data_IF_071033681916
#
_entry.id   IF_071033681916
#
_cell.length_a   1.000
_cell.length_b   1.000
_cell.length_c   1.000
_cell.angle_alpha   90.00
_cell.angle_beta   90.00
_cell.angle_gamma   90.00
#
_symmetry.space_group_name_H-M   'P 1'
#
loop_
_entity.id
_entity.type
_entity.pdbx_description
1 polymer ?
#
# COMPACT_ATOMS: atom_id res chain seq x y z
N UNK A 1 14.25 12.62 1.65
CA UNK A 1 14.29 12.09 1.16
C UNK A 1 13.44 11.58 0.02
N UNK A 2 14.20 11.91 -1.54
CA UNK A 2 12.77 11.40 -2.57
C UNK A 2 12.94 10.11 -3.05
N UNK A 3 11.95 9.29 -2.87
CA UNK A 3 12.36 8.16 -3.90
C UNK A 3 12.51 8.33 -4.73
N UNK A 4 13.59 7.62 -5.27
CA UNK A 4 13.97 7.67 -6.79
C UNK A 4 12.78 7.41 -7.88
N UNK A 5 12.79 8.15 -9.16
CA UNK A 5 12.26 7.22 -9.94
C UNK A 5 12.49 6.22 -10.72
N UNK A 6 11.21 5.17 -10.49
CA UNK A 6 10.82 3.99 -10.97
C UNK A 6 10.88 3.85 -12.34
N UNK A 7 11.63 3.01 -13.46
CA UNK A 7 11.32 3.16 -14.92
C UNK A 7 10.36 1.76 -15.41
N UNK A 8 10.36 1.88 -16.02
CA UNK A 8 9.32 0.64 -16.86
C UNK A 8 10.10 -0.29 -17.44
N UNK A 9 9.63 -1.53 -16.74
CA UNK A 9 10.27 -2.63 -17.50
C UNK A 9 11.39 -2.62 -16.91
N UNK A 10 12.04 -2.54 -15.80
CA UNK A 10 12.94 -2.49 -14.83
C UNK A 10 12.17 -3.59 -13.78
N UNK A 11 13.11 -4.61 -12.79
CA UNK A 11 13.03 -4.92 -11.33
C UNK A 11 13.35 -3.99 -11.01
N UNK A 12 12.94 -4.00 -9.38
CA UNK A 12 13.10 -3.56 -8.42
C UNK A 12 13.53 -4.29 -7.08
N UNK A 13 14.38 -4.39 -6.46
CA UNK A 13 14.15 -4.76 -4.79
C UNK A 13 13.46 -4.18 -3.79
N UNK A 14 12.52 -4.06 -3.15
CA UNK A 14 12.12 -3.47 -2.55
C UNK A 14 11.73 -4.27 -1.07
N UNK A 15 12.25 -3.72 -0.03
CA UNK A 15 12.57 -4.25 1.59
C UNK A 15 11.95 -3.12 2.45
N UNK A 16 11.20 -3.42 2.92
CA UNK A 16 10.03 -2.71 4.18
C UNK A 16 10.35 -3.57 5.36
N UNK A 17 10.90 -2.73 6.62
CA UNK A 17 10.95 -3.08 7.43
C UNK A 17 9.55 -2.33 8.51
N UNK A 18 8.69 -2.62 9.48
CA UNK A 18 7.91 -1.90 10.18
C UNK A 18 8.18 -2.74 11.75
N UNK A 19 7.79 -1.81 12.58
CA UNK A 19 8.00 -1.31 13.76
C UNK A 19 6.72 -0.97 14.56
N UNK A 20 5.61 -1.82 14.81
CA UNK A 20 4.36 -1.64 15.42
C UNK A 20 4.50 -1.24 16.93
N UNK A 21 5.78 -1.27 17.40
CA UNK A 21 5.87 -0.63 18.78
C UNK A 21 6.02 0.43 18.81
N UNK A 22 7.18 1.23 17.87
CA UNK A 22 7.27 2.21 17.81
C UNK A 22 6.64 2.98 16.66
N UNK A 23 5.44 2.20 15.84
CA UNK A 23 4.67 2.94 15.34
C UNK A 23 5.56 3.90 13.69
N UNK A 24 6.60 3.33 13.26
CA UNK A 24 7.42 3.68 12.27
C UNK A 24 7.80 2.23 11.15
N UNK A 25 8.15 2.85 10.15
CA UNK A 25 8.96 1.42 9.22
C UNK A 25 9.91 2.13 8.76
N UNK A 26 11.13 1.34 7.92
CA UNK A 26 11.45 1.61 7.36
C UNK A 26 11.55 1.25 5.18
N UNK A 27 11.79 1.83 4.12
CA UNK A 27 11.98 1.17 3.22
C UNK A 27 13.43 0.97 2.73
N UNK A 28 13.83 0.18 2.01
CA UNK A 28 14.90 0.16 0.92
C UNK A 28 14.74 -0.42 -0.66
N UNK A 29 15.18 0.33 -1.11
CA UNK A 29 14.85 0.31 -3.00
C UNK A 29 15.98 0.05 -3.77
N UNK A 30 16.49 -1.36 -3.66
CA UNK A 30 17.51 -1.99 -4.29
C UNK A 30 19.02 -1.91 -3.51
N UNK A 31 18.52 -1.92 -1.68
CA UNK A 31 19.90 -1.47 -0.70
C UNK A 31 20.19 -0.41 -0.84
N UNK A 32 19.33 0.89 -1.40
CA UNK A 32 19.39 2.17 -1.15
C UNK A 32 18.40 2.57 0.05
N UNK A 33 18.68 2.97 1.56
CA UNK A 33 18.35 3.76 1.96
C UNK A 33 17.21 4.64 2.05
N UNK A 34 15.66 4.71 1.35
CA UNK A 34 15.26 5.93 0.79
C UNK A 34 14.32 6.48 2.13
N UNK A 35 14.86 6.07 3.60
CA UNK A 35 14.28 6.57 4.54
C UNK A 35 12.91 6.10 5.41
N UNK A 36 12.70 6.42 7.19
CA UNK A 36 11.99 6.43 7.65
C UNK A 36 10.59 7.07 7.66
N UNK A 37 9.66 6.16 7.97
CA UNK A 37 8.29 7.26 7.75
C UNK A 37 7.43 6.50 9.07
N UNK A 38 6.83 7.46 9.49
CA UNK A 38 5.41 6.79 10.56
C UNK A 38 4.52 5.91 10.08
N UNK A 39 3.66 5.63 10.94
CA UNK A 39 2.19 4.71 10.46
C UNK A 39 1.33 5.95 9.88
N UNK A 40 0.55 6.06 9.01
CA UNK A 40 -1.11 7.06 8.89
C UNK A 40 -1.71 6.73 9.79
N UNK A 41 -2.00 5.44 10.04
CA UNK A 41 -3.09 4.48 11.43
C UNK A 41 -1.83 3.47 12.30
N UNK A 42 -1.94 3.72 13.66
CA UNK A 42 -1.44 2.59 14.61
C UNK A 42 -2.10 1.74 14.57
N UNK A 43 -1.33 0.86 14.17
CA UNK A 43 -1.52 -0.65 14.71
C UNK A 43 -1.29 -1.78 15.64
N UNK A 44 -1.41 -2.67 16.07
CA UNK A 44 -0.81 -3.39 16.97
C UNK A 44 0.21 -4.64 16.09
N UNK A 45 -0.46 -5.12 15.00
CA UNK A 45 0.46 -6.38 14.13
C UNK A 45 -0.27 -5.63 12.46
N UNK A 46 0.73 -6.61 11.82
CA UNK A 46 0.83 -6.30 10.38
C UNK A 46 0.14 -7.49 10.12
N UNK A 47 -0.75 -8.44 9.91
CA UNK A 47 -0.92 -9.26 8.73
C UNK A 47 -1.22 -9.55 7.75
N UNK A 48 -1.50 -8.21 6.80
CA UNK A 48 -1.58 -8.04 5.09
C UNK A 48 -0.55 -7.13 4.66
N UNK A 49 -0.21 -7.55 3.51
CA UNK A 49 -0.29 -6.75 2.73
C UNK A 49 -0.81 -6.64 1.47
N UNK A 50 -0.95 -5.51 1.06
CA UNK A 50 -1.56 -5.47 -0.77
C UNK A 50 -0.99 -4.44 -1.39
N UNK A 51 -0.75 -5.30 -2.63
CA UNK A 51 -1.07 -4.94 -3.78
C UNK A 51 -1.74 -3.89 -4.80
N UNK A 52 -1.91 -2.87 -5.13
CA UNK A 52 -3.30 -2.56 -5.56
C UNK A 52 -2.48 -1.31 -7.29
N UNK A 53 -3.00 -1.81 -7.69
CA UNK A 53 -2.94 -0.98 -9.06
C UNK A 53 -4.02 -0.21 -9.37
N UNK A 54 -5.08 0.39 -8.82
CA UNK A 54 -6.06 1.23 -8.36
C UNK A 54 -5.92 2.04 -7.32
N UNK A 55 -6.95 3.28 -6.80
CA UNK A 55 -7.31 3.68 -5.51
C UNK A 55 -8.71 2.98 -5.10
N UNK A 56 -8.76 3.06 -3.98
CA UNK A 56 -10.14 2.40 -3.64
C UNK A 56 -11.25 3.35 -3.10
N UNK A 57 -12.59 2.90 -3.62
CA UNK A 57 -13.36 3.58 -3.77
C UNK A 57 -14.15 3.71 -2.57
N UNK A 58 -14.68 4.53 -2.22
CA UNK A 58 -15.26 4.73 -0.75
C UNK A 58 -16.90 4.90 -0.98
N UNK A 59 -17.36 4.00 -2.09
CA UNK A 59 -19.07 4.45 -2.36
C UNK A 59 -19.42 3.25 -2.55
N UNK A 60 -21.02 2.64 -2.25
CA UNK A 60 -21.45 3.47 -1.16
C UNK A 60 -21.41 3.30 0.23
N UNK A 61 -21.21 4.04 1.63
CA UNK A 61 -21.37 4.26 3.05
C UNK A 61 -22.84 3.28 3.25
N UNK A 62 -23.09 2.29 4.49
CA UNK A 62 -23.99 2.13 4.05
C UNK A 62 -25.46 3.39 4.80
N UNK A 63 -25.26 4.54 5.10
CA UNK A 63 -26.08 5.61 5.10
C UNK A 63 -26.69 5.85 3.43
N UNK A 64 -26.11 5.28 2.70
CA UNK A 64 -27.00 5.39 1.10
C UNK A 64 -28.18 4.45 1.33
N UNK A 65 -28.94 5.40 2.08
CA UNK A 65 -30.02 4.47 1.92
C UNK A 65 -30.43 4.64 0.35
N UNK A 66 -31.53 3.72 0.39
CA UNK A 66 -32.13 2.88 -0.59
C UNK A 66 -33.56 4.32 -1.03
N UNK A 67 -33.10 5.72 -1.70
CA UNK A 67 -33.76 6.91 -1.83
C UNK A 67 -34.61 6.37 -3.32
N UNK A 68 -35.71 5.84 -2.89
CA UNK A 68 -36.71 5.80 -3.67
C UNK A 68 -37.08 5.99 -4.95
N UNK A 69 -37.16 4.77 -5.47
CA UNK A 69 -36.45 4.78 -7.25
C UNK A 69 -36.18 5.49 -7.95
N UNK A 70 -34.49 5.82 -7.10
CA UNK A 70 -33.60 6.55 -8.73
C UNK A 70 -32.96 5.41 -8.60
N UNK A 71 -33.11 4.57 -9.96
CA UNK A 71 -32.13 3.76 -10.44
C UNK A 71 -30.62 4.64 -10.44
N UNK A 72 -29.57 3.94 -9.97
CA UNK A 72 -28.35 4.61 -10.17
C UNK A 72 -28.63 4.73 -12.17
N UNK A 73 -28.82 6.52 -11.88
CA UNK A 73 -28.99 7.04 -13.00
C UNK A 73 -27.49 6.60 -13.58
N UNK A 74 -27.18 5.92 -14.45
CA UNK A 74 -26.23 5.10 -15.36
C UNK A 74 -25.92 6.17 -16.33
N UNK A 75 -25.47 7.56 -15.62
CA UNK A 75 -25.01 8.59 -16.49
C UNK A 75 -23.49 8.81 -15.53
N UNK A 76 -23.02 7.27 -15.08
CA UNK A 76 -21.52 7.15 -15.75
C UNK A 76 -21.03 7.11 -17.15
N UNK A 77 -21.51 8.80 -17.82
CA UNK A 77 -20.84 8.89 -18.67
C UNK A 77 -19.20 7.84 -18.77
N UNK A 78 -19.58 7.24 -19.24
CA UNK A 78 -18.12 5.93 -19.80
C UNK A 78 -17.09 7.22 -20.39
N UNK A 79 -16.09 7.65 -19.44
CA UNK A 79 -15.35 8.77 -19.99
C UNK A 79 -14.49 8.73 -21.30
N UNK A 80 -15.12 9.39 -21.86
CA UNK A 80 -15.10 8.70 -23.59
C UNK A 80 -13.89 8.63 -24.04
N UNK A 81 -13.70 7.18 -24.39
CA UNK A 81 -12.05 6.76 -24.88
C UNK A 81 -11.06 7.15 -24.41
N UNK A 82 -11.01 7.49 -22.77
CA UNK A 82 -9.76 7.44 -22.26
C UNK A 82 -8.96 6.31 -22.72
N UNK A 83 -8.21 6.41 -23.29
CA UNK A 83 -7.68 5.07 -23.80
C UNK A 83 -7.25 4.24 -22.86
N UNK A 84 -8.03 2.99 -23.02
CA UNK A 84 -7.36 1.79 -22.15
C UNK A 84 -6.07 1.77 -22.27
N UNK A 85 -5.34 2.10 -21.03
CA UNK A 85 -3.96 2.09 -20.67
C UNK A 85 -4.14 0.80 -19.83
N UNK A 86 -3.77 -0.25 -20.77
CA UNK A 86 -3.08 -1.11 -19.65
C UNK A 86 -2.31 -1.17 -18.64
N UNK A 87 -2.69 -1.15 -17.68
CA UNK A 87 -1.36 -1.34 -16.76
C UNK A 87 -0.91 -2.72 -15.73
N UNK A 88 0.13 -2.97 -16.49
CA UNK A 88 0.62 -4.28 -15.83
C UNK A 88 2.11 -4.24 -14.66
N UNK A 89 1.41 -4.95 -13.30
CA UNK A 89 2.51 -4.75 -12.31
C UNK A 89 2.81 -6.29 -11.75
N UNK A 90 4.49 -6.69 -11.91
CA UNK A 90 4.37 -7.93 -11.63
C UNK A 90 4.98 -7.63 -10.06
N UNK A 91 4.81 -9.00 -9.37
CA UNK A 91 5.17 -8.86 -8.10
C UNK A 91 6.13 -10.35 -8.22
N UNK A 92 7.16 -10.62 -7.45
CA UNK A 92 8.36 -11.68 -7.90
C UNK A 92 8.84 -12.10 -6.28
N UNK A 93 9.11 -13.35 -6.18
CA UNK A 93 9.90 -13.86 -4.48
C UNK A 93 9.17 -12.68 -3.46
N UNK A 94 8.42 -12.55 -3.06
CA UNK A 94 7.82 -11.96 -2.18
C UNK A 94 7.60 -13.20 -0.63
N UNK A 95 8.36 -12.15 0.14
CA UNK A 95 9.16 -13.06 1.78
C UNK A 95 8.29 -12.00 2.38
N UNK A 96 8.17 -12.58 3.51
CA UNK A 96 7.61 -12.43 4.77
C UNK A 96 8.54 -13.02 5.86
N UNK A 97 8.60 -12.06 7.01
CA UNK A 97 9.49 -12.67 8.02
C UNK A 97 9.53 -11.59 9.58
N UNK A 98 9.31 -12.16 10.59
CA UNK A 98 9.24 -11.54 11.79
C UNK A 98 10.87 -11.68 12.38
N UNK A 99 11.48 -10.55 12.46
CA UNK A 99 12.73 -10.87 13.16
C UNK A 99 12.82 -10.91 14.62
N UNK A 100 13.00 -11.68 15.58
CA UNK A 100 12.75 -11.82 17.07
C UNK A 100 13.30 -10.77 17.29
N UNK A 101 12.61 -9.88 18.80
CA UNK A 101 13.15 -8.66 19.27
C UNK A 101 14.19 -8.90 20.28
N UNK A 102 15.55 -8.62 19.62
CA UNK A 102 16.48 -8.74 20.70
C UNK A 102 16.26 -8.61 21.77
N UNK A 103 16.38 -10.10 22.70
CA UNK A 103 16.24 -9.01 24.19
C UNK A 103 17.54 -8.38 24.52
N UNK A 104 16.24 -7.60 24.98
CA UNK A 104 17.63 -6.04 25.23
C UNK A 104 18.64 -6.51 26.24
N UNK A 105 20.07 -7.12 26.26
CA UNK A 105 20.32 -7.36 27.44
C UNK A 105 21.03 -6.44 28.34
N UNK A 106 20.34 -5.61 29.00
CA UNK A 106 20.16 -4.29 30.09
C UNK A 106 19.54 -3.89 30.89
N UNK A 107 18.85 -5.46 31.12
CA UNK A 107 18.05 -5.29 32.38
C UNK A 107 19.01 -6.70 33.27
N UNK A 108 19.43 -5.79 34.14
CA UNK A 108 19.98 -6.59 35.62
C UNK A 108 19.96 -5.10 36.12
#
# INVERSE_FOLDING_TARGET
>A
KRLERCRVGKWYEIELRADCAVQRFTLTLNGCDCGMFRFSYPVWEIERAVFRTGRRRTAPVMSAQLYDGQAFTDDVTPEQDAERHEIIALVDYLKTGETPAFDNPQSL
#
